data_IF_235991517130
#
_entry.id   IF_235991517130
#
_cell.length_a   1.000
_cell.length_b   1.000
_cell.length_c   1.000
_cell.angle_alpha   90.00
_cell.angle_beta   90.00
_cell.angle_gamma   90.00
#
_symmetry.space_group_name_H-M   'P 1'
#
loop_
_entity.id
_entity.type
_entity.pdbx_description
1 polymer ?
#
# COMPACT_ATOMS: atom_id res chain seq x y z
N UNK A 1 10.82 13.58 -3.95
CA UNK A 1 10.87 12.12 -3.96
C UNK A 1 12.00 11.45 -2.68
N UNK A 2 11.63 10.25 -2.16
CA UNK A 2 12.05 9.60 -0.97
C UNK A 2 12.38 8.41 -1.90
N UNK A 3 13.55 7.41 -1.31
CA UNK A 3 13.76 6.32 -1.28
C UNK A 3 13.68 5.24 -0.44
N UNK A 4 14.26 3.95 -0.65
CA UNK A 4 14.08 3.11 0.47
C UNK A 4 15.67 3.42 1.17
N UNK A 5 16.33 3.46 0.97
CA UNK A 5 17.61 3.85 1.25
C UNK A 5 17.65 5.43 1.95
N UNK A 6 16.71 6.20 1.92
CA UNK A 6 16.37 7.05 2.60
C UNK A 6 15.85 7.09 3.45
N UNK A 7 14.72 6.24 3.29
CA UNK A 7 13.82 5.52 4.53
C UNK A 7 15.04 5.16 5.90
N UNK A 8 16.25 4.23 5.20
CA UNK A 8 16.67 3.45 6.35
C UNK A 8 17.74 4.47 6.76
N UNK A 9 18.22 5.48 5.94
CA UNK A 9 19.14 6.35 6.58
C UNK A 9 18.75 6.90 7.99
N UNK A 10 17.51 7.57 7.65
CA UNK A 10 16.45 7.87 8.35
C UNK A 10 16.45 7.20 10.16
N UNK A 11 15.87 5.54 9.75
CA UNK A 11 15.94 4.77 10.88
C UNK A 11 17.32 4.70 11.59
N UNK A 12 18.61 4.52 10.99
CA UNK A 12 19.95 4.73 11.14
C UNK A 12 19.87 5.45 12.42
N UNK A 13 19.67 7.35 11.94
CA UNK A 13 20.13 8.43 12.79
C UNK A 13 19.42 8.37 14.02
N UNK A 14 18.12 7.52 13.68
CA UNK A 14 17.08 7.40 15.26
C UNK A 14 18.22 6.22 15.72
N UNK A 15 18.36 5.14 15.28
CA UNK A 15 19.23 4.00 16.10
C UNK A 15 20.31 4.85 16.95
N UNK A 16 21.30 5.74 16.02
CA UNK A 16 22.38 6.47 16.46
C UNK A 16 21.85 7.08 17.79
N UNK A 17 20.87 8.34 17.65
CA UNK A 17 20.46 8.85 18.62
C UNK A 17 19.91 8.44 19.53
N UNK A 18 19.90 6.91 19.89
CA UNK A 18 19.48 5.88 21.10
C UNK A 18 20.58 5.42 21.36
N UNK A 19 21.49 5.43 21.04
CA UNK A 19 23.20 5.01 21.49
C UNK A 19 23.13 3.73 21.49
N UNK A 20 22.83 3.31 19.94
CA UNK A 20 22.45 2.00 19.46
C UNK A 20 23.37 1.27 18.81
N UNK A 21 24.85 0.56 18.78
CA UNK A 21 25.76 0.49 18.29
C UNK A 21 25.63 -0.76 17.47
N UNK A 22 24.75 -1.66 17.51
CA UNK A 22 24.52 -2.94 16.91
C UNK A 22 23.31 -3.40 17.14
N UNK A 23 21.88 -3.49 16.06
CA UNK A 23 20.66 -4.13 16.48
C UNK A 23 21.08 -5.37 16.46
N UNK A 24 20.25 -5.85 16.87
CA UNK A 24 20.42 -7.62 17.26
C UNK A 24 19.47 -8.36 15.88
N UNK A 25 18.31 -7.52 15.29
CA UNK A 25 17.93 -8.11 14.81
C UNK A 25 16.96 -7.07 13.80
N UNK A 26 17.29 -7.08 12.46
CA UNK A 26 16.22 -5.98 11.83
C UNK A 26 14.88 -7.15 10.94
N UNK A 27 13.60 -6.79 11.31
CA UNK A 27 12.44 -7.79 10.16
C UNK A 27 11.44 -6.68 10.05
N UNK A 28 10.88 -7.35 8.46
CA UNK A 28 9.94 -6.31 8.14
C UNK A 28 9.33 -7.75 6.76
N UNK A 29 8.08 -7.12 6.83
CA UNK A 29 7.15 -7.61 5.87
C UNK A 29 7.14 -6.81 4.84
N UNK A 30 7.15 -7.31 3.21
CA UNK A 30 6.81 -6.98 2.17
C UNK A 30 7.34 -5.77 1.65
N UNK A 31 7.17 -4.02 1.87
CA UNK A 31 8.05 -3.06 1.71
C UNK A 31 8.86 -2.90 2.94
N UNK A 32 8.74 -3.47 3.91
CA UNK A 32 9.44 -3.22 5.77
C UNK A 32 10.50 -4.57 5.07
N UNK A 33 10.37 -5.35 4.28
CA UNK A 33 11.35 -6.52 4.04
C UNK A 33 12.14 -5.80 2.95
N UNK A 34 11.91 -4.97 1.94
CA UNK A 34 12.90 -3.78 1.05
C UNK A 34 13.81 -3.34 2.08
N UNK A 35 13.40 -2.90 3.18
CA UNK A 35 14.03 -1.86 3.68
C UNK A 35 15.13 -3.17 5.01
N UNK A 36 14.96 -3.93 5.23
CA UNK A 36 15.42 -4.90 5.90
C UNK A 36 16.90 -5.13 5.43
N UNK A 37 16.41 -5.64 3.91
CA UNK A 37 17.93 -5.80 3.15
C UNK A 37 18.85 -4.18 2.60
N UNK A 38 17.90 -3.70 2.84
CA UNK A 38 18.72 -2.01 2.51
C UNK A 38 19.57 -2.13 3.46
N UNK A 39 19.16 -2.22 4.97
CA UNK A 39 19.93 -2.61 6.55
C UNK A 39 20.96 -3.16 5.96
N UNK A 40 20.80 -4.59 5.38
CA UNK A 40 21.63 -5.31 5.41
C UNK A 40 22.73 -5.30 4.84
N UNK A 41 22.29 -4.71 3.35
CA UNK A 41 23.22 -4.20 2.62
C UNK A 41 24.28 -2.98 2.96
N UNK A 42 23.43 -1.88 3.39
CA UNK A 42 24.50 -0.59 3.72
C UNK A 42 25.26 -0.29 4.54
N UNK A 43 24.46 -1.33 6.09
CA UNK A 43 25.06 -1.08 7.09
C UNK A 43 25.49 -2.82 7.81
N UNK A 44 26.10 -3.60 7.37
CA UNK A 44 26.23 -4.51 7.70
C UNK A 44 26.71 -4.74 9.09
N UNK A 45 28.01 -3.89 9.41
CA UNK A 45 27.96 -4.27 11.03
C UNK A 45 27.31 -3.94 12.22
N UNK A 46 26.15 -2.84 11.21
CA UNK A 46 25.21 -2.62 12.21
C UNK A 46 24.05 -3.65 12.94
N UNK A 47 23.93 -4.29 11.71
CA UNK A 47 23.33 -5.88 12.15
C UNK A 47 23.73 -7.20 12.50
N UNK A 48 22.97 -7.64 13.63
CA UNK A 48 23.64 -8.90 13.83
C UNK A 48 22.77 -10.12 13.01
N UNK A 49 21.26 -9.91 12.69
CA UNK A 49 20.26 -10.64 12.02
C UNK A 49 19.21 -9.66 11.31
N UNK A 50 19.00 -10.50 9.97
CA UNK A 50 17.96 -9.93 9.62
C UNK A 50 17.21 -10.81 8.87
N UNK A 51 15.69 -10.49 9.06
CA UNK A 51 14.84 -11.37 8.54
C UNK A 51 13.71 -10.72 7.61
N UNK A 52 13.57 -10.60 6.34
CA UNK A 52 13.13 -9.90 5.15
C UNK A 52 12.12 -11.33 5.00
N UNK A 53 10.72 -10.70 4.71
CA UNK A 53 9.51 -11.38 4.64
C UNK A 53 8.60 -11.11 3.64
N UNK A 54 8.56 -12.57 2.85
CA UNK A 54 7.39 -11.66 1.47
C UNK A 54 7.74 -10.47 1.19
N UNK A 55 8.79 -10.54 0.58
CA UNK A 55 9.62 -9.29 -0.26
C UNK A 55 10.65 -9.59 -1.01
N UNK A 56 11.31 -8.63 -1.85
CA UNK A 56 12.41 -9.06 -3.17
C UNK A 56 13.03 -7.61 -3.10
N UNK A 57 14.35 -8.15 -3.48
CA UNK A 57 15.30 -6.82 -3.97
C UNK A 57 15.38 -6.04 -4.98
N UNK A 58 13.87 -6.07 -5.53
CA UNK A 58 13.86 -5.40 -6.19
C UNK A 58 11.96 -5.76 -6.95
N UNK A 59 11.31 -4.67 -7.38
CA UNK A 59 9.85 -4.92 -7.84
C UNK A 59 9.79 -5.65 -9.57
N UNK A 60 8.83 -6.24 -9.43
CA UNK A 60 8.77 -7.40 -10.65
C UNK A 60 7.78 -6.10 -11.68
N UNK A 61 7.48 -7.05 -12.80
CA UNK A 61 6.82 -5.73 -13.78
C UNK A 61 5.37 -5.66 -13.55
N UNK A 62 5.22 -6.97 -12.89
CA UNK A 62 3.81 -7.21 -12.48
C UNK A 62 3.49 -5.64 -11.13
N UNK A 63 4.25 -6.08 -9.79
CA UNK A 63 4.53 -4.94 -9.43
C UNK A 63 4.55 -3.20 -9.50
N UNK A 64 5.07 -2.91 -10.53
CA UNK A 64 5.40 -2.11 -10.95
C UNK A 64 4.19 -1.42 -11.56
N UNK A 65 3.35 -2.63 -12.39
CA UNK A 65 2.39 -2.37 -12.92
C UNK A 65 0.92 -1.87 -11.90
N UNK A 66 0.40 -2.60 -11.02
CA UNK A 66 -0.12 -2.62 -10.19
C UNK A 66 0.31 -0.99 -9.31
N UNK A 67 1.26 -0.45 -8.99
CA UNK A 67 1.65 0.76 -8.25
C UNK A 67 1.01 2.08 -9.21
N UNK A 68 1.88 1.36 -10.50
CA UNK A 68 1.32 2.58 -11.86
C UNK A 68 -0.16 2.69 -11.59
N UNK A 69 -0.65 1.68 -12.04
CA UNK A 69 -2.43 1.93 -12.03
C UNK A 69 -3.30 3.15 -10.56
N UNK A 70 -2.35 2.67 -9.66
CA UNK A 70 -2.84 2.93 -7.99
C UNK A 70 -2.67 4.87 -8.44
N UNK A 71 -0.86 4.94 -8.50
CA UNK A 71 -0.71 6.18 -8.91
C UNK A 71 -1.45 7.24 -10.15
N UNK A 72 -1.76 6.61 -10.96
CA UNK A 72 -2.82 7.33 -12.58
C UNK A 72 -4.53 7.39 -11.65
N UNK A 73 -4.73 6.67 -10.95
CA UNK A 73 -6.18 6.63 -10.50
C UNK A 73 -6.06 7.79 -9.77
N UNK A 74 -5.26 8.15 -8.47
CA UNK A 74 -5.20 9.49 -8.18
C UNK A 74 -4.78 10.60 -8.43
N UNK A 75 -3.92 10.90 -9.78
CA UNK A 75 -3.28 11.61 -10.04
C UNK A 75 -4.30 12.18 -11.44
N UNK A 76 -5.74 11.27 -11.57
CA UNK A 76 -6.52 11.59 -12.78
C UNK A 76 -7.77 12.02 -11.86
N UNK A 77 -7.74 11.99 -10.75
CA UNK A 77 -9.24 12.42 -9.32
C UNK A 77 -8.76 13.80 -9.81
N UNK A 78 -10.02 14.83 -10.59
CA UNK A 78 -10.21 16.19 -10.53
C UNK A 78 -9.58 17.25 -9.09
N UNK A 79 -9.47 16.30 -7.65
CA UNK A 79 -9.63 17.10 -6.68
C UNK A 79 -8.05 16.80 -6.44
N UNK A 80 -6.64 16.46 -7.01
CA UNK A 80 -5.71 15.84 -7.25
C UNK A 80 -5.00 17.08 -6.86
N UNK A 81 -4.91 18.12 -7.77
CA UNK A 81 -4.70 19.69 -8.21
C UNK A 81 -2.99 19.32 -8.68
N UNK A 82 -2.84 18.32 -8.81
CA UNK A 82 -1.06 18.58 -8.99
C UNK A 82 -0.37 18.30 -8.11
N UNK A 83 -1.01 17.43 -7.18
CA UNK A 83 -0.62 16.93 -5.65
C UNK A 83 -0.54 18.14 -4.93
N UNK A 84 -1.08 19.55 -5.49
CA UNK A 84 -1.10 20.71 -3.92
C UNK A 84 -2.69 21.12 -3.71
N UNK A 85 -3.29 19.80 -3.90
CA UNK A 85 -5.18 19.83 -3.48
C UNK A 85 -5.05 20.45 -1.64
N UNK A 86 -4.12 19.81 -0.70
CA UNK A 86 -4.16 21.05 0.33
C UNK A 86 -4.19 22.38 0.33
N UNK A 87 -3.80 22.95 -0.72
CA UNK A 87 -4.03 24.70 -0.80
C UNK A 87 -5.19 24.76 -1.59
N UNK A 88 -5.89 23.77 -1.87
CA UNK A 88 -7.46 24.09 -2.03
C UNK A 88 -8.50 23.73 -1.14
N UNK A 89 -7.77 23.38 0.00
CA UNK A 89 -8.70 22.41 1.03
C UNK A 89 -9.51 21.36 0.60
N UNK A 90 -9.17 20.59 -0.39
CA UNK A 90 -9.18 19.52 -1.11
C UNK A 90 -8.38 18.44 -0.96
N UNK A 91 -9.05 16.86 -1.26
CA UNK A 91 -8.43 15.57 -0.84
C UNK A 91 -8.72 14.78 -2.32
N UNK A 92 -8.00 13.88 -2.91
CA UNK A 92 -8.58 13.71 -4.35
C UNK A 92 -9.25 11.99 -3.49
N UNK A 93 -9.85 12.11 -2.64
CA UNK A 93 -10.76 10.62 -2.11
C UNK A 93 -11.42 9.86 -3.32
N UNK A 94 -11.54 9.92 -4.30
CA UNK A 94 -11.98 8.75 -5.32
C UNK A 94 -11.12 8.39 -5.53
N UNK A 95 -10.20 8.95 -6.00
CA UNK A 95 -8.70 8.37 -6.92
C UNK A 95 -7.95 7.41 -6.01
N UNK A 96 -7.89 7.79 -4.58
CA UNK A 96 -7.67 7.00 -3.54
C UNK A 96 -8.19 6.04 -2.86
N UNK A 97 -9.45 5.85 -3.02
CA UNK A 97 -9.91 4.98 -2.74
C UNK A 97 -9.71 4.37 -4.04
N UNK A 98 -9.68 4.34 -5.46
CA UNK A 98 -9.80 2.95 -6.46
C UNK A 98 -8.40 2.49 -6.08
N UNK A 99 -7.32 3.43 -5.87
CA UNK A 99 -5.98 2.88 -5.85
C UNK A 99 -5.87 1.89 -4.89
N UNK A 100 -6.51 2.04 -3.49
CA UNK A 100 -6.39 1.25 -2.73
C UNK A 100 -7.33 -0.07 -2.65
N UNK A 101 -8.43 -0.38 -3.69
CA UNK A 101 -9.34 -1.10 -3.99
C UNK A 101 -8.23 -1.82 -4.80
N UNK A 102 -7.76 -1.62 -5.47
CA UNK A 102 -6.74 -2.61 -6.53
C UNK A 102 -5.39 -3.18 -6.01
N UNK A 103 -4.96 -2.17 -5.06
CA UNK A 103 -3.86 -2.81 -4.47
C UNK A 103 -4.30 -3.93 -3.25
N UNK A 104 -5.71 -3.82 -2.84
CA UNK A 104 -6.62 -4.74 -2.09
C UNK A 104 -6.75 -6.04 -2.48
N UNK A 105 -7.52 -6.22 -3.76
CA UNK A 105 -7.38 -7.32 -4.62
C UNK A 105 -5.59 -8.47 -4.36
N UNK A 106 -4.47 -7.10 -4.58
CA UNK A 106 -3.52 -7.89 -4.95
C UNK A 106 -3.20 -8.65 -3.65
N UNK A 107 -3.55 -8.45 -2.13
CA UNK A 107 -3.28 -8.90 -0.80
C UNK A 107 -3.85 -10.41 -0.81
N UNK A 108 -5.07 -10.95 -1.13
CA UNK A 108 -5.49 -11.92 -0.96
C UNK A 108 -5.89 -12.97 -2.27
N UNK A 109 -5.51 -13.89 -1.83
CA UNK A 109 -5.63 -15.33 -2.96
C UNK A 109 -6.98 -15.12 -3.87
N UNK A 110 -6.63 -15.14 -4.79
CA UNK A 110 -7.80 -15.55 -5.85
C UNK A 110 -8.97 -16.46 -5.16
N UNK A 111 -8.82 -17.84 -4.63
CA UNK A 111 -9.30 -19.35 -3.51
C UNK A 111 -9.73 -18.77 -2.33
N UNK A 112 -9.01 -17.57 -2.11
CA UNK A 112 -9.42 -17.05 -0.46
C UNK A 112 -10.85 -15.94 -0.66
N UNK A 113 -10.67 -14.96 -1.11
CA UNK A 113 -11.81 -14.62 -2.34
C UNK A 113 -12.69 -14.70 -2.90
N UNK A 114 -12.95 -16.47 -3.50
CA UNK A 114 -13.76 -16.58 -3.98
C UNK A 114 -14.42 -17.68 -3.23
N UNK A 115 -13.75 -18.25 -2.39
CA UNK A 115 -14.46 -18.40 -0.78
C UNK A 115 -15.32 -17.63 0.00
N UNK A 116 -14.98 -16.44 0.53
CA UNK A 116 -15.51 -15.71 0.96
C UNK A 116 -17.02 -14.56 0.38
N UNK A 117 -16.48 -14.42 -0.98
CA UNK A 117 -17.74 -13.54 -1.66
C UNK A 117 -18.58 -14.30 -2.60
N UNK A 118 -17.65 -15.28 -3.38
CA UNK A 118 -18.29 -15.96 -4.40
C UNK A 118 -18.72 -15.38 -5.54
N UNK A 119 -20.16 -15.63 -5.73
CA UNK A 119 -21.03 -14.24 -6.63
C UNK A 119 -22.26 -13.89 -5.61
N UNK A 120 -22.05 -13.89 -4.51
CA UNK A 120 -23.10 -13.61 -3.57
C UNK A 120 -23.39 -11.96 -3.89
N UNK A 121 -24.52 -11.81 -3.74
CA UNK A 121 -25.15 -10.50 -3.88
C UNK A 121 -25.43 -10.08 -2.60
N UNK A 122 -25.38 -8.37 -2.55
CA UNK A 122 -25.43 -7.39 -1.58
C UNK A 122 -26.62 -7.17 -1.05
N UNK A 123 -27.71 -7.67 -0.26
CA UNK A 123 -28.98 -7.35 0.42
C UNK A 123 -29.65 -7.31 -0.66
N UNK A 124 -29.76 -7.75 -2.18
CA UNK A 124 -30.60 -8.03 -3.14
C UNK A 124 -31.10 -9.61 -3.82
N UNK A 125 -32.02 -9.76 -4.08
CA UNK A 125 -32.69 -10.85 -4.54
C UNK A 125 -32.39 -11.01 -6.26
N UNK A 126 -32.21 -10.25 -6.73
CA UNK A 126 -31.94 -10.33 -8.37
C UNK A 126 -30.86 -9.30 -8.83
N UNK A 127 -30.19 -9.38 -9.83
CA UNK A 127 -28.94 -8.69 -10.36
C UNK A 127 -29.71 -7.48 -10.77
N UNK A 128 -29.33 -6.00 -10.75
CA UNK A 128 -29.34 -5.01 -11.46
C UNK A 128 -28.70 -4.41 -12.72
N UNK A 129 -29.08 -3.37 -13.16
CA UNK A 129 -27.95 -2.91 -14.40
C UNK A 129 -27.74 -1.44 -14.02
N UNK A 130 -27.42 -1.21 -12.75
CA UNK A 130 -27.21 0.38 -12.04
C UNK A 130 -25.79 -0.19 -11.79
N UNK A 131 -24.67 1.47 -11.44
CA UNK A 131 -23.96 1.38 -11.07
C UNK A 131 -23.36 1.36 -9.12
N UNK A 132 -25.09 0.78 -8.43
CA UNK A 132 -24.37 0.03 -7.21
C UNK A 132 -23.64 -0.86 -7.35
N UNK A 133 -23.16 -1.23 -5.93
CA UNK A 133 -22.62 -2.54 -5.47
C UNK A 133 -23.63 -3.67 -5.65
N UNK A 134 -23.65 -4.63 -6.33
CA UNK A 134 -24.67 -5.79 -6.59
C UNK A 134 -23.95 -6.81 -6.00
N UNK A 135 -22.48 -7.03 -5.90
CA UNK A 135 -21.95 -8.14 -5.29
C UNK A 135 -21.45 -7.65 -3.99
N UNK A 136 -21.58 -8.72 -3.05
CA UNK A 136 -20.82 -8.64 -1.70
C UNK A 136 -19.17 -8.16 -1.83
N UNK A 137 -18.55 -8.32 -2.51
CA UNK A 137 -17.13 -8.32 -3.03
C UNK A 137 -17.61 -6.42 -3.43
N UNK A 138 -17.98 -6.03 -4.32
CA UNK A 138 -18.09 -4.83 -4.95
C UNK A 138 -18.39 -3.55 -3.63
N UNK A 139 -19.59 -3.94 -2.30
CA UNK A 139 -19.65 -3.30 -1.41
C UNK A 139 -18.10 -3.36 -0.39
N UNK A 140 -17.72 -4.81 0.00
CA UNK A 140 -16.25 -4.65 0.89
C UNK A 140 -14.79 -4.13 0.21
N UNK A 141 -15.45 -3.96 -1.44
CA UNK A 141 -14.12 -3.18 -1.53
C UNK A 141 -14.20 -1.65 -1.85
N UNK A 142 -15.28 -1.57 -1.94
CA UNK A 142 -15.48 -0.09 -1.99
C UNK A 142 -15.37 0.75 -0.11
N UNK A 143 -16.22 -0.30 1.07
CA UNK A 143 -15.90 0.66 2.22
C UNK A 143 -14.41 0.20 2.66
N UNK A 144 -13.18 -1.10 2.22
CA UNK A 144 -12.02 -0.90 2.52
C UNK A 144 -11.54 0.58 1.50
N UNK A 145 -11.74 0.78 0.49
CA UNK A 145 -11.18 2.22 0.04
C UNK A 145 -11.88 3.18 0.88
N UNK A 146 -12.97 3.28 1.14
CA UNK A 146 -13.23 4.69 1.91
C UNK A 146 -12.89 4.78 3.31
N UNK A 147 -12.43 4.15 4.45
CA UNK A 147 -11.99 3.31 5.61
C UNK A 147 -10.50 4.09 5.20
N UNK A 148 -9.78 3.71 4.29
CA UNK A 148 -8.12 3.79 3.86
C UNK A 148 -8.07 5.28 3.74
N UNK A 149 -9.31 6.22 2.80
CA UNK A 149 -8.79 7.50 2.68
C UNK A 149 -8.96 8.37 4.02
N UNK A 150 -9.73 7.72 4.82
CA UNK A 150 -9.92 8.56 6.30
C UNK A 150 -7.96 8.36 7.27
N UNK A 151 -7.54 7.44 6.99
CA UNK A 151 -6.36 7.25 7.57
C UNK A 151 -4.96 7.42 6.55
N UNK A 152 -5.17 7.33 5.31
CA UNK A 152 -3.77 7.61 4.08
C UNK A 152 -3.95 9.17 3.83
N UNK A 153 -2.89 9.75 2.95
CA UNK A 153 -3.08 10.78 2.39
C UNK A 153 -2.44 10.21 0.61
N UNK A 154 -3.05 11.11 -0.25
CA UNK A 154 -2.53 10.67 -1.87
C UNK A 154 -1.12 11.10 -1.87
N UNK A 155 -0.29 11.85 -1.42
CA UNK A 155 1.10 12.27 -1.57
C UNK A 155 1.90 11.11 -0.95
N UNK A 156 1.96 10.13 -0.13
CA UNK A 156 1.99 9.37 0.18
C UNK A 156 2.67 7.99 -0.07
#
# INVERSE_FOLDING_TARGET
>A
VITIRDMVRAQLMLVDHFGIEKLFCVLGGSMGGMQVLEWAASYPERVFSALPIATGARHSSQNIAFHEVGRQAVMADPEWHGGKYFEYGKRPEKGLAVARMAAHITYLSEAALHRKFGRNLQDREALTFGFDADFQIESYLRHQGMTFVDRFDANT
#
